data_IF_200138195317
#
_entry.id   IF_200138195317
#
_cell.length_a   1.000
_cell.length_b   1.000
_cell.length_c   1.000
_cell.angle_alpha   90.00
_cell.angle_beta   90.00
_cell.angle_gamma   90.00
#
_symmetry.space_group_name_H-M   'P 1'
#
loop_
_entity.id
_entity.type
_entity.pdbx_description
1 polymer ?
#
# COMPACT_ATOMS: atom_id res chain seq x y z
N UNK A 1 -13.75 14.02 -2.50
CA UNK A 1 -14.10 14.95 -1.73
C UNK A 1 -15.19 15.85 -2.83
N UNK A 2 -14.21 16.97 -3.91
CA UNK A 2 -15.14 17.46 -4.48
C UNK A 2 -14.83 17.10 -5.98
N UNK A 3 -16.08 16.72 -6.48
CA UNK A 3 -15.39 16.37 -8.15
C UNK A 3 -15.13 17.67 -9.11
N UNK A 4 -14.26 17.94 -9.64
CA UNK A 4 -13.75 19.20 -10.45
C UNK A 4 -13.79 18.94 -11.74
N UNK A 5 -13.90 17.72 -12.13
CA UNK A 5 -13.56 17.37 -13.65
C UNK A 5 -15.02 16.66 -14.04
N UNK A 6 -16.32 16.94 -12.96
CA UNK A 6 -17.31 16.39 -13.54
C UNK A 6 -17.61 14.66 -14.33
N UNK A 7 -16.15 13.74 -13.67
CA UNK A 7 -16.73 12.37 -13.72
C UNK A 7 -17.90 11.53 -12.58
N UNK A 8 -18.24 12.35 -11.60
CA UNK A 8 -18.78 11.51 -10.64
C UNK A 8 -17.83 11.33 -9.18
N UNK A 9 -16.63 11.42 -9.23
CA UNK A 9 -15.85 10.70 -8.49
C UNK A 9 -15.05 12.29 -7.88
N UNK A 10 -14.84 12.37 -6.34
CA UNK A 10 -14.31 13.64 -5.79
C UNK A 10 -12.74 13.15 -6.15
N UNK A 11 -11.98 13.84 -5.96
CA UNK A 11 -10.76 14.38 -6.35
C UNK A 11 -9.27 14.91 -5.84
N UNK A 12 -8.47 15.09 -5.78
CA UNK A 12 -7.51 15.58 -4.82
C UNK A 12 -7.70 17.31 -5.48
N UNK A 13 -7.72 17.78 -6.16
CA UNK A 13 -7.93 19.09 -6.51
C UNK A 13 -9.34 20.02 -6.15
N UNK A 14 -10.36 19.06 -5.60
CA UNK A 14 -11.43 19.36 -4.93
C UNK A 14 -11.32 19.48 -3.33
N UNK A 15 -10.22 18.64 -2.84
CA UNK A 15 -9.81 19.20 -1.99
C UNK A 15 -9.32 20.04 -1.76
N UNK A 16 -8.40 20.38 -2.36
CA UNK A 16 -7.21 22.24 -2.44
C UNK A 16 -8.35 23.06 -2.99
N UNK A 17 -9.14 22.95 -3.49
CA UNK A 17 -10.59 24.31 -3.77
C UNK A 17 -11.06 24.34 -2.55
N UNK A 18 -11.12 23.20 -1.82
CA UNK A 18 -11.95 23.58 0.05
C UNK A 18 -11.29 23.64 0.89
N UNK A 19 -10.15 23.94 0.98
CA UNK A 19 -8.77 24.22 2.36
C UNK A 19 -9.26 25.00 3.24
N UNK A 20 -9.57 26.33 2.83
CA UNK A 20 -10.41 27.20 3.76
C UNK A 20 -11.89 27.10 4.06
N UNK A 21 -12.20 26.52 3.13
CA UNK A 21 -13.75 25.85 3.63
C UNK A 21 -13.49 24.83 5.15
N UNK A 22 -12.23 23.66 5.11
CA UNK A 22 -12.03 22.58 5.91
C UNK A 22 -11.32 23.42 6.56
N UNK A 23 -10.85 24.43 7.02
CA UNK A 23 -9.60 25.43 7.82
C UNK A 23 -10.99 26.34 8.95
N UNK A 24 -11.89 26.45 7.91
CA UNK A 24 -12.74 27.77 8.22
C UNK A 24 -13.88 26.52 9.48
N UNK A 25 -13.68 25.22 9.01
CA UNK A 25 -14.13 23.84 10.15
C UNK A 25 -13.65 23.98 11.01
N UNK A 26 -12.14 24.61 11.77
CA UNK A 26 -11.12 24.42 12.88
C UNK A 26 -10.58 23.27 12.74
N UNK A 27 -10.27 22.46 11.34
CA UNK A 27 -9.92 21.47 11.00
C UNK A 27 -8.28 22.20 10.64
N UNK A 28 -7.21 21.46 11.72
CA UNK A 28 -5.84 21.71 10.87
C UNK A 28 -4.89 20.98 10.43
N UNK A 29 -5.53 19.45 10.14
CA UNK A 29 -4.98 18.03 9.29
C UNK A 29 -5.70 17.62 8.53
N UNK A 30 -5.35 16.86 7.43
CA UNK A 30 -6.62 16.12 6.84
C UNK A 30 -5.97 15.01 6.67
N UNK A 31 -6.75 13.94 6.82
CA UNK A 31 -6.31 12.52 6.44
C UNK A 31 -6.94 12.00 5.14
N UNK A 32 -6.19 11.55 4.61
CA UNK A 32 -6.59 10.72 3.45
C UNK A 32 -6.97 9.29 3.18
N UNK A 33 -7.97 9.07 2.48
CA UNK A 33 -7.92 8.01 2.29
C UNK A 33 -7.38 6.96 1.33
N UNK A 34 -6.83 5.65 0.91
CA UNK A 34 -5.54 5.58 -0.17
C UNK A 34 -6.31 6.02 -1.14
N UNK A 35 -5.09 6.68 -1.81
CA UNK A 35 -4.95 7.43 -2.99
C UNK A 35 -4.36 7.08 -4.19
N UNK A 36 -3.65 6.14 -3.64
CA UNK A 36 -2.76 5.47 -4.56
C UNK A 36 -3.39 4.41 -5.75
N UNK A 37 -2.66 4.12 -6.88
CA UNK A 37 -2.96 3.09 -7.91
C UNK A 37 -3.56 2.01 -7.51
N UNK A 38 -4.53 1.44 -7.85
CA UNK A 38 -5.16 0.47 -7.12
C UNK A 38 -6.36 -0.47 -8.17
N UNK A 39 -6.17 -1.76 -8.31
CA UNK A 39 -7.55 -2.56 -8.99
C UNK A 39 -9.09 -2.24 -8.53
N UNK A 40 -8.80 -1.47 -7.15
CA UNK A 40 -10.44 -1.24 -6.41
C UNK A 40 -11.27 -2.30 -5.85
N UNK A 41 -10.41 -3.44 -5.81
CA UNK A 41 -11.07 -4.42 -4.87
C UNK A 41 -11.73 -4.54 -3.16
N UNK A 42 -10.74 -3.31 -2.51
CA UNK A 42 -11.22 -2.99 -1.86
C UNK A 42 -10.86 -1.55 -1.53
N UNK A 43 -11.35 -0.62 -2.20
CA UNK A 43 -11.75 0.62 -1.89
C UNK A 43 -10.47 1.99 -1.95
N UNK A 44 -9.27 0.67 -3.05
CA UNK A 44 -7.93 1.43 -2.39
C UNK A 44 -6.96 0.55 -2.00
N UNK A 45 -7.35 0.17 -0.87
CA UNK A 45 -6.74 -0.74 0.38
C UNK A 45 -5.64 -1.91 -0.43
N UNK A 46 -6.48 -2.36 -1.51
CA UNK A 46 -5.55 -3.45 -2.66
C UNK A 46 -4.82 -2.70 -3.24
N UNK A 47 -3.78 -1.72 -2.78
CA UNK A 47 -2.89 -1.02 -3.18
C UNK A 47 -1.95 -1.79 -4.34
N UNK A 48 -1.52 -1.18 -5.93
CA UNK A 48 -1.09 -1.58 -7.04
C UNK A 48 0.48 -1.22 -7.41
N UNK A 49 0.03 0.09 -6.70
CA UNK A 49 1.42 1.29 -6.46
C UNK A 49 1.38 1.91 -5.75
N UNK A 50 2.11 1.92 -4.84
CA UNK A 50 2.68 3.00 -3.76
C UNK A 50 3.18 4.23 -4.50
N UNK A 51 3.45 4.60 -5.54
CA UNK A 51 4.35 6.04 -5.70
C UNK A 51 4.09 6.33 -6.66
N UNK A 52 2.69 6.17 -7.48
CA UNK A 52 1.60 6.90 -8.03
C UNK A 52 -0.18 7.64 -7.83
N UNK A 53 -0.56 8.01 -7.72
CA UNK A 53 -1.68 8.43 -7.47
C UNK A 53 -2.61 7.91 -8.36
N UNK A 54 -3.56 7.47 -8.17
CA UNK A 54 -4.79 6.30 -8.91
C UNK A 54 -5.37 7.97 -9.85
N UNK A 55 -5.00 7.41 -10.78
CA UNK A 55 -5.57 8.57 -12.33
C UNK A 55 -6.56 9.30 -11.92
N UNK A 56 -8.36 8.06 -11.29
CA UNK A 56 -9.14 8.90 -10.81
C UNK A 56 -9.31 10.32 -10.16
N UNK A 57 -8.00 10.24 -9.39
CA UNK A 57 -8.31 11.10 -7.95
C UNK A 57 -7.51 12.40 -8.53
N UNK A 58 -6.40 12.10 -9.42
CA UNK A 58 -5.09 13.23 -10.20
C UNK A 58 -3.99 12.96 -10.38
N UNK A 59 -3.17 13.04 -10.18
CA UNK A 59 -1.37 12.49 -10.27
C UNK A 59 -0.62 13.06 -9.27
N UNK A 60 0.61 12.58 -8.99
CA UNK A 60 1.35 13.12 -8.16
C UNK A 60 1.71 14.46 -7.83
N UNK A 61 1.24 15.16 -9.12
CA UNK A 61 1.73 16.96 -8.63
C UNK A 61 0.46 17.60 -8.03
N UNK A 62 -0.20 16.92 -8.78
CA UNK A 62 -1.71 17.55 -7.64
C UNK A 62 -2.20 17.04 -6.44
N UNK A 63 -1.31 16.11 -5.69
CA UNK A 63 -1.02 15.18 -4.33
C UNK A 63 -0.20 16.27 -3.84
N UNK A 64 1.04 16.42 -4.64
CA UNK A 64 2.32 17.29 -3.91
C UNK A 64 1.59 19.04 -3.90
N UNK A 65 1.01 19.62 -4.26
CA UNK A 65 0.36 20.94 -4.55
C UNK A 65 -0.45 20.84 -3.58
N UNK A 66 -1.47 20.17 -3.55
CA UNK A 66 -2.36 19.87 -2.07
C UNK A 66 -1.43 20.19 -1.04
N UNK A 67 -0.65 19.85 -0.68
CA UNK A 67 0.71 19.71 0.22
C UNK A 67 1.15 20.97 0.44
N UNK A 68 1.44 21.43 -0.53
CA UNK A 68 2.04 22.87 -0.53
C UNK A 68 0.74 24.17 -0.06
N UNK A 69 -0.55 24.04 -0.50
CA UNK A 69 -1.54 24.94 -0.72
C UNK A 69 -2.04 24.61 1.12
N UNK A 70 -2.21 23.12 1.58
CA UNK A 70 -2.42 23.38 3.04
C UNK A 70 -1.57 23.90 4.02
N UNK A 71 -0.06 23.55 3.73
CA UNK A 71 0.68 24.33 4.35
C UNK A 71 1.16 25.95 4.15
N UNK A 72 0.57 26.46 3.50
CA UNK A 72 0.67 27.77 3.07
C UNK A 72 -0.84 28.56 3.99
N UNK A 73 -1.30 27.39 4.62
CA UNK A 73 -2.89 27.89 5.17
C UNK A 73 -2.28 27.07 6.90
N UNK A 74 -1.45 26.31 7.23
CA UNK A 74 -0.89 25.88 8.23
C UNK A 74 -1.58 24.30 8.91
N UNK A 75 -1.75 23.93 7.85
CA UNK A 75 -2.49 22.56 7.88
C UNK A 75 -1.48 21.65 7.56
N UNK A 76 -1.95 20.98 7.86
CA UNK A 76 -1.24 19.26 7.65
C UNK A 76 -2.04 18.56 6.78
N UNK A 77 -1.32 17.50 6.10
CA UNK A 77 -1.70 16.60 5.03
C UNK A 77 -1.34 14.95 5.48
N UNK A 78 -1.75 13.85 6.18
CA UNK A 78 -1.37 13.08 6.25
C UNK A 78 -2.25 11.71 5.11
N UNK A 79 -1.45 11.16 4.80
CA UNK A 79 -1.94 9.70 4.01
C UNK A 79 -2.19 8.55 4.71
N UNK A 80 -2.80 7.45 4.24
CA UNK A 80 -2.97 6.40 4.84
C UNK A 80 -2.29 5.10 3.87
N UNK A 81 -1.54 4.10 5.10
CA UNK A 81 -0.27 3.85 4.44
C UNK A 81 -0.99 2.51 4.81
N UNK A 82 -0.62 1.37 3.71
CA UNK A 82 -1.21 0.35 3.48
C UNK A 82 -0.46 -0.82 3.49
N UNK A 83 0.71 -1.30 4.67
CA UNK A 83 1.87 -1.79 4.97
C UNK A 83 1.79 -3.67 5.19
N UNK A 84 0.30 -3.53 5.49
CA UNK A 84 0.30 -5.46 5.82
C UNK A 84 0.06 -6.21 4.34
N UNK A 85 -0.43 -5.58 3.37
CA UNK A 85 -0.55 -6.42 1.92
C UNK A 85 -0.44 -5.43 0.82
N UNK A 86 -0.63 -6.15 -0.43
CA UNK A 86 -0.72 -5.29 -1.92
C UNK A 86 -1.71 -5.63 -2.64
N UNK A 87 -1.90 -5.46 -3.70
CA UNK A 87 -2.97 -6.09 -4.43
C UNK A 87 -2.09 -7.18 -5.08
N UNK A 88 -2.54 -8.30 -5.44
CA UNK A 88 -2.47 -9.53 -6.35
C UNK A 88 -1.44 -8.69 -7.73
N UNK A 89 -2.19 -7.89 -8.00
CA UNK A 89 -2.12 -7.21 -9.11
C UNK A 89 -0.22 -6.26 -9.29
N UNK A 90 -0.04 -6.17 -7.99
CA UNK A 90 1.44 -5.15 -7.67
C UNK A 90 2.23 -5.85 -8.20
N UNK A 91 3.68 -5.10 -8.35
CA UNK A 91 4.85 -5.63 -9.57
C UNK A 91 5.22 -6.33 -8.29
N UNK A 92 5.46 -6.11 -7.12
CA UNK A 92 6.48 -7.13 -6.51
C UNK A 92 5.82 -8.19 -6.40
N UNK A 93 4.35 -8.43 -6.28
CA UNK A 93 3.87 -9.90 -6.09
C UNK A 93 3.79 -9.98 -7.64
N UNK A 94 3.60 -10.05 -8.23
CA UNK A 94 4.00 -10.70 -9.64
C UNK A 94 5.37 -11.10 -9.78
N UNK A 95 6.21 -10.42 -9.57
CA UNK A 95 7.69 -10.83 -9.52
C UNK A 95 8.18 -12.06 -8.25
N UNK A 96 7.64 -12.05 -7.06
CA UNK A 96 7.60 -12.75 -5.86
C UNK A 96 6.67 -14.04 -6.29
N UNK A 97 6.23 -14.43 -7.18
CA UNK A 97 5.06 -15.49 -8.02
C UNK A 97 6.14 -16.11 -8.62
N UNK A 98 7.19 -15.82 -9.47
CA UNK A 98 8.02 -16.78 -10.00
C UNK A 98 8.95 -17.64 -8.85
N UNK A 99 9.13 -18.96 -10.12
CA UNK A 99 9.74 -19.68 -9.84
C UNK A 99 11.36 -19.83 -9.51
N UNK A 100 11.82 -18.69 -10.20
CA UNK A 100 13.48 -18.50 -10.56
C UNK A 100 13.47 -17.35 -9.20
N UNK A 101 14.27 -17.59 -8.71
CA UNK A 101 14.70 -16.99 -7.38
C UNK A 101 14.94 -15.20 -7.64
N UNK A 102 14.63 -14.56 -7.07
CA UNK A 102 14.34 -12.82 -7.40
C UNK A 102 14.57 -11.85 -5.80
N UNK A 103 14.82 -10.79 -5.99
CA UNK A 103 14.90 -10.00 -5.09
C UNK A 103 13.41 -10.00 -4.27
N UNK A 104 12.35 -10.34 -4.98
CA UNK A 104 10.90 -9.91 -4.37
C UNK A 104 10.68 -11.55 -4.26
N UNK A 105 11.16 -12.50 -3.97
CA UNK A 105 10.87 -14.08 -3.52
C UNK A 105 10.03 -13.92 -2.49
N UNK A 106 10.51 -13.15 -1.68
CA UNK A 106 10.59 -13.27 -0.07
C UNK A 106 9.76 -11.95 0.26
N UNK A 107 9.55 -11.52 -0.55
CA UNK A 107 8.69 -10.04 -0.14
C UNK A 107 7.08 -10.22 0.01
N UNK A 108 7.33 -11.53 0.22
CA UNK A 108 5.70 -12.17 0.42
C UNK A 108 5.71 -13.61 1.47
N UNK A 109 4.74 -13.69 2.29
CA UNK A 109 4.74 -14.95 3.02
C UNK A 109 4.00 -16.09 2.35
N UNK A 110 5.01 -16.93 1.87
CA UNK A 110 4.53 -18.40 1.47
C UNK A 110 5.13 -19.66 2.37
N UNK A 111 3.99 -20.37 2.06
CA UNK A 111 4.27 -21.72 2.84
C UNK A 111 5.43 -22.56 2.13
N UNK A 112 5.82 -23.84 2.25
CA UNK A 112 7.11 -24.48 1.76
C UNK A 112 5.99 -25.48 0.15
N UNK A 113 4.97 -25.55 0.11
CA UNK A 113 4.28 -26.38 -0.89
C UNK A 113 3.06 -25.79 -0.77
N UNK A 114 2.21 -25.89 -2.37
CA UNK A 114 0.65 -25.38 -2.98
C UNK A 114 0.12 -26.34 -2.03
N UNK A 115 0.57 -27.66 -1.27
CA UNK A 115 -0.76 -28.65 -0.41
C UNK A 115 -0.56 -28.54 0.91
N UNK A 116 0.65 -27.41 1.04
CA UNK A 116 0.27 -26.78 2.72
C UNK A 116 -0.94 -26.09 3.27
N UNK A 117 -1.77 -26.18 3.85
CA UNK A 117 -2.80 -25.63 4.38
C UNK A 117 -2.45 -24.97 5.95
N UNK A 118 -2.10 -23.73 6.23
CA UNK A 118 -2.13 -23.63 7.84
C UNK A 118 -3.16 -23.62 8.31
N UNK A 119 -3.66 -24.11 9.39
CA UNK A 119 -4.55 -24.33 9.88
C UNK A 119 -5.28 -22.19 10.48
N UNK A 120 -6.45 -21.96 10.26
CA UNK A 120 -6.80 -21.00 10.67
C UNK A 120 -6.21 -19.70 9.43
N UNK A 121 -5.49 -20.16 8.89
CA UNK A 121 -4.66 -18.81 7.75
C UNK A 121 -4.74 -18.54 6.55
N UNK A 122 -5.71 -17.76 5.67
CA UNK A 122 -6.26 -17.74 4.49
C UNK A 122 -5.31 -17.84 3.70
N UNK A 123 -4.88 -18.56 2.32
CA UNK A 123 -3.94 -18.60 1.22
C UNK A 123 -4.62 -18.37 0.33
N UNK A 124 -3.88 -17.91 -1.19
CA UNK A 124 -4.20 -17.90 -2.68
C UNK A 124 -3.25 -18.99 -2.77
N UNK A 125 -3.82 -19.57 -3.89
CA UNK A 125 -3.16 -21.03 -4.34
C UNK A 125 -2.87 -20.89 -5.58
N UNK A 126 -2.36 -22.16 -6.32
CA UNK A 126 -2.61 -21.78 -7.68
C UNK A 126 -2.21 -20.63 -9.31
N UNK A 127 -1.75 -20.08 -8.38
CA UNK A 127 -1.74 -18.85 -9.47
C UNK A 127 -0.56 -18.50 -10.02
N UNK A 128 0.76 -19.18 -9.30
CA UNK A 128 1.75 -18.81 -9.13
C UNK A 128 3.04 -20.34 -9.73
N UNK A 129 4.04 -19.75 -10.53
CA UNK A 129 4.79 -20.66 -11.02
C UNK A 129 5.94 -21.57 -9.72
N UNK A 130 6.03 -20.78 -9.22
CA UNK A 130 6.89 -21.76 -7.65
C UNK A 130 5.67 -22.40 -7.08
N UNK A 131 6.10 -23.17 -6.38
CA UNK A 131 5.67 -24.13 -5.19
C UNK A 131 5.52 -22.80 -4.03
N UNK A 132 4.03 -23.73 -3.54
CA UNK A 132 3.86 -22.99 -2.22
C UNK A 132 2.63 -22.22 -2.40
N UNK A 133 2.16 -21.98 -1.49
CA UNK A 133 0.87 -20.96 -0.65
C UNK A 133 1.06 -19.52 -0.75
N UNK A 134 0.70 -18.71 -0.87
CA UNK A 134 0.98 -17.09 -0.38
C UNK A 134 -0.24 -16.73 0.92
N UNK A 135 0.16 -16.84 1.71
CA UNK A 135 -0.72 -16.31 2.83
C UNK A 135 -1.20 -14.81 2.89
N UNK A 136 -2.39 -14.62 3.13
CA UNK A 136 -3.05 -13.52 2.73
C UNK A 136 -3.60 -12.72 3.81
N UNK A 137 -3.65 -11.19 3.78
CA UNK A 137 -3.70 -10.68 5.39
C UNK A 137 -5.50 -10.53 5.82
N UNK A 138 -6.42 -9.83 4.66
CA UNK A 138 -7.60 -9.67 5.06
C UNK A 138 -8.48 -10.49 3.74
N UNK A 139 -8.47 -10.04 2.91
CA UNK A 139 -8.77 -10.42 1.36
C UNK A 139 -8.46 -11.50 0.54
N UNK A 140 -9.32 -12.90 0.02
CA UNK A 140 -7.98 -13.78 -0.83
C UNK A 140 -7.50 -12.86 -2.09
N UNK A 141 -7.39 -11.74 -2.03
CA UNK A 141 -6.47 -10.77 -3.45
C UNK A 141 -5.73 -9.66 -2.38
N UNK A 142 -5.25 -10.07 -1.07
CA UNK A 142 -4.56 -9.18 -1.00
C UNK A 142 -3.18 -10.38 -0.22
N UNK A 143 -2.73 -10.39 -0.97
CA UNK A 143 -0.77 -11.20 -0.63
C UNK A 143 -0.50 -10.18 0.69
N UNK A 144 -0.15 -11.69 1.47
CA UNK A 144 0.38 -10.47 2.66
C UNK A 144 1.79 -10.35 2.88
N UNK A 145 2.46 -9.48 3.00
CA UNK A 145 3.76 -8.89 3.05
C UNK A 145 4.96 -9.31 4.11
N UNK A 146 6.24 -9.76 4.35
CA UNK A 146 6.68 -10.72 4.97
C UNK A 146 7.83 -9.87 5.55
N UNK A 147 7.29 -9.49 6.94
CA UNK A 147 8.20 -8.52 7.95
C UNK A 147 8.77 -9.59 8.71
N UNK A 148 8.57 -10.70 8.76
CA UNK A 148 9.49 -12.02 9.46
C UNK A 148 8.50 -12.27 10.69
N UNK A 149 8.78 -13.26 11.25
CA UNK A 149 7.96 -13.44 12.77
C UNK A 149 9.58 -13.02 13.91
N UNK A 150 8.34 -12.96 14.95
CA UNK A 150 9.73 -12.80 16.65
C UNK A 150 10.00 -14.40 16.88
N UNK A 151 8.97 -15.32 16.67
CA UNK A 151 9.13 -16.84 17.04
C UNK A 151 8.51 -17.38 16.02
N UNK A 152 9.21 -18.30 15.31
CA UNK A 152 9.30 -19.02 14.23
C UNK A 152 8.69 -20.67 14.67
N UNK A 153 7.37 -20.86 14.23
CA UNK A 153 6.39 -22.15 14.92
C UNK A 153 6.37 -23.00 13.23
N UNK A 154 6.65 -22.76 12.06
CA UNK A 154 6.57 -23.17 11.10
C UNK A 154 7.47 -23.21 10.34
N UNK A 155 7.94 -24.10 9.34
CA UNK A 155 9.38 -24.28 8.22
C UNK A 155 9.56 -22.99 7.66
N UNK A 156 8.57 -22.45 7.07
CA UNK A 156 8.11 -21.53 6.00
C UNK A 156 8.41 -20.33 6.46
N UNK A 157 8.20 -20.16 7.65
CA UNK A 157 8.38 -18.69 8.25
C UNK A 157 9.41 -18.13 8.77
N UNK A 158 9.47 -17.06 8.06
CA UNK A 158 11.15 -16.29 8.30
C UNK A 158 11.17 -15.83 9.37
N UNK A 159 12.50 -15.43 9.79
CA UNK A 159 12.62 -14.32 11.37
C UNK A 159 12.91 -13.35 10.67
N UNK A 160 12.53 -12.16 11.40
CA UNK A 160 12.66 -10.44 11.09
C UNK A 160 13.88 -10.32 11.18
N UNK A 161 15.00 -10.65 11.25
CA UNK A 161 16.36 -10.53 10.59
C UNK A 161 16.91 -11.00 9.26
N UNK A 162 16.29 -11.85 9.03
CA UNK A 162 16.49 -12.25 7.38
C UNK A 162 16.23 -11.21 6.15
N UNK A 163 16.90 -11.42 4.86
CA UNK A 163 17.19 -10.79 4.31
C UNK A 163 15.57 -10.28 3.30
N UNK A 164 14.82 -10.66 3.45
CA UNK A 164 13.92 -10.77 3.04
C UNK A 164 12.63 -10.31 3.59
N UNK A 165 12.48 -10.39 4.86
CA UNK A 165 11.70 -9.19 6.26
C UNK A 165 12.09 -8.07 5.85
N UNK A 166 13.77 -8.13 6.09
CA UNK A 166 14.23 -6.66 6.16
C UNK A 166 14.44 -5.98 5.06
N UNK A 167 14.53 -6.43 3.94
CA UNK A 167 14.18 -5.60 2.56
C UNK A 167 12.50 -5.09 2.28
N UNK A 168 11.69 -5.62 2.83
CA UNK A 168 10.17 -5.40 2.78
C UNK A 168 9.80 -4.34 3.54
N UNK A 169 10.55 -3.90 4.88
CA UNK A 169 10.51 -3.19 5.44
C UNK A 169 11.28 -1.99 5.21
N UNK A 170 12.44 -1.96 4.60
CA UNK A 170 13.37 -0.91 3.76
C UNK A 170 12.23 -0.62 2.75
N UNK A 171 11.85 -1.56 1.91
CA UNK A 171 10.77 -1.42 0.27
C UNK A 171 9.61 -0.29 1.01
N UNK A 172 9.21 -0.54 2.38
CA UNK A 172 7.90 0.31 2.93
C UNK A 172 8.67 1.73 3.33
N UNK A 173 9.99 1.40 3.87
CA UNK A 173 10.11 3.13 4.19
C UNK A 173 10.79 3.57 3.02
N UNK A 174 10.69 3.83 2.15
CA UNK A 174 11.41 3.84 1.00
C UNK A 174 9.85 4.64 -0.10
N UNK A 175 8.77 4.60 0.53
CA UNK A 175 7.45 4.57 0.25
C UNK A 175 6.89 5.83 0.97
N UNK A 176 7.13 5.59 2.22
CA UNK A 176 7.39 6.62 3.30
C UNK A 176 8.15 8.10 3.00
N UNK A 177 9.52 7.64 2.97
CA UNK A 177 10.33 8.54 2.43
C UNK A 177 9.83 9.57 1.12
N UNK A 178 9.78 8.63 0.19
CA UNK A 178 9.39 9.08 -1.05
C UNK A 178 8.07 10.16 -0.78
N UNK A 179 6.70 9.98 -0.12
CA UNK A 179 6.11 10.90 -0.33
C UNK A 179 6.46 12.09 1.31
N UNK A 180 6.92 11.48 2.00
CA UNK A 180 7.62 13.10 3.08
C UNK A 180 8.51 13.84 2.42
N UNK A 181 9.16 13.61 1.11
CA UNK A 181 10.43 14.31 -0.10
C UNK A 181 8.91 15.18 -0.63
N UNK A 182 7.72 14.69 -1.03
CA UNK A 182 6.92 15.39 -1.52
C UNK A 182 6.24 16.43 -1.15
N UNK A 183 6.11 16.42 0.37
CA UNK A 183 5.77 17.26 1.15
C UNK A 183 4.51 16.56 1.98
N UNK A 184 4.10 15.34 2.18
CA UNK A 184 3.70 14.59 3.17
C UNK A 184 4.02 15.04 4.65
N UNK A 185 2.86 15.09 5.61
CA UNK A 185 3.23 15.46 6.96
C UNK A 185 3.32 13.80 7.62
N UNK A 186 2.96 12.89 6.93
CA UNK A 186 2.45 11.88 7.67
C UNK A 186 1.79 11.21 7.66
N UNK A 187 1.93 9.72 8.00
CA UNK A 187 0.78 8.82 7.83
C UNK A 187 0.07 7.69 8.90
N UNK A 188 -1.09 7.44 8.47
CA UNK A 188 -2.03 6.67 9.28
C UNK A 188 -1.66 5.40 8.70
#
# INVERSE_FOLDING_TARGET
FQDTNADGIGDINGITRRLDYIKGLGCNAIWINPCFQSPYGDAGYDVEDYYTVASRYGTNEDLANLFKEAHARDMHVILDLVPGHTAVTHKWFKKSMKAEKNEYTDRYIWTDSIWEEPQGIGCIRGISDRDGSCVVNFFSHQPALNYGYYEQDRPWQQSMEDEGPRATLEAMKDVMRFWLKMGCDGFR
#
